data_IF_288230455356
#
_entry.id   IF_288230455356
#
_cell.length_a   1.000
_cell.length_b   1.000
_cell.length_c   1.000
_cell.angle_alpha   90.00
_cell.angle_beta   90.00
_cell.angle_gamma   90.00
#
_symmetry.space_group_name_H-M   'P 1'
#
loop_
_entity.id
_entity.type
_entity.pdbx_description
1 polymer ?
#
# COMPACT_ATOMS: atom_id res chain seq x y z
N UNK A 1 -24.78 11.23 20.30
CA UNK A 1 -25.00 11.83 18.94
C UNK A 1 -24.01 10.58 17.85
N UNK A 2 -24.52 10.38 16.63
CA UNK A 2 -23.68 10.27 15.58
C UNK A 2 -22.59 10.53 15.35
N UNK A 3 -21.62 10.04 15.07
CA UNK A 3 -20.42 10.10 13.96
C UNK A 3 -20.27 9.62 12.98
N UNK A 4 -20.14 10.64 11.92
CA UNK A 4 -20.10 10.36 10.48
C UNK A 4 -18.81 10.07 10.44
N UNK A 5 -18.15 8.75 10.26
CA UNK A 5 -16.71 8.09 9.93
C UNK A 5 -16.75 8.06 8.39
N UNK A 6 -15.76 8.75 8.13
CA UNK A 6 -15.14 8.84 6.88
C UNK A 6 -14.65 7.25 6.32
N UNK A 7 -14.72 6.80 4.97
CA UNK A 7 -14.01 5.44 4.44
C UNK A 7 -12.38 5.89 4.12
N UNK A 8 -11.81 5.17 5.05
CA UNK A 8 -10.23 4.67 4.60
C UNK A 8 -10.07 5.19 3.39
N UNK A 9 -9.10 5.73 2.89
CA UNK A 9 -8.90 5.95 0.88
C UNK A 9 -7.82 5.37 1.12
N UNK A 10 -7.71 4.23 0.10
CA UNK A 10 -6.84 3.13 -0.20
C UNK A 10 -6.21 3.52 -1.58
N UNK A 11 -4.65 3.46 -1.62
CA UNK A 11 -3.96 3.31 -3.09
C UNK A 11 -3.13 1.90 -3.04
N UNK A 12 -3.49 1.11 -4.16
CA UNK A 12 -2.52 -0.24 -4.00
C UNK A 12 -2.02 -0.50 -5.34
N UNK A 13 -0.70 -0.28 -4.81
CA UNK A 13 0.31 -0.54 -5.61
C UNK A 13 1.08 -2.58 -5.85
N UNK A 14 1.36 -3.12 -6.62
CA UNK A 14 1.79 -4.05 -6.44
C UNK A 14 1.79 -4.34 -8.13
N UNK A 15 2.97 -4.82 -8.77
CA UNK A 15 3.46 -5.27 -9.95
C UNK A 15 3.18 -6.51 -10.53
N UNK A 16 1.97 -6.90 -10.12
CA UNK A 16 1.01 -8.38 -10.46
C UNK A 16 -0.35 -7.96 -10.31
N UNK A 17 -1.00 -7.83 -11.46
CA UNK A 17 -2.25 -7.21 -12.04
C UNK A 17 -3.15 -8.34 -11.07
N UNK A 18 -3.30 -9.71 -11.17
CA UNK A 18 -4.40 -10.52 -10.70
C UNK A 18 -4.30 -10.36 -9.28
N UNK A 19 -2.37 -9.85 -8.50
CA UNK A 19 -2.82 -9.50 -6.75
C UNK A 19 -4.05 -8.17 -6.83
N UNK A 20 -3.75 -7.79 -7.64
CA UNK A 20 -4.48 -6.19 -6.80
C UNK A 20 -5.61 -6.08 -7.32
N UNK A 21 -6.28 -7.06 -8.55
CA UNK A 21 -7.09 -7.37 -8.11
C UNK A 21 -8.17 -8.28 -7.32
N UNK A 22 -7.46 -9.10 -6.92
CA UNK A 22 -8.35 -10.10 -6.00
C UNK A 22 -7.84 -8.85 -4.34
N UNK A 23 -6.87 -7.78 -4.43
CA UNK A 23 -6.65 -7.00 -3.11
C UNK A 23 -7.89 -6.70 -2.82
N UNK A 24 -8.07 -5.53 -4.33
CA UNK A 24 -9.10 -4.43 -4.30
C UNK A 24 -10.87 -5.36 -4.26
N UNK A 25 -10.68 -6.27 -4.38
CA UNK A 25 -12.06 -6.92 -4.39
C UNK A 25 -11.99 -7.44 -2.72
N UNK A 26 -11.13 -7.79 -2.14
CA UNK A 26 -11.41 -8.13 -0.71
C UNK A 26 -11.53 -6.55 0.06
N UNK A 27 -11.30 -5.76 -0.15
CA UNK A 27 -11.11 -4.23 0.48
C UNK A 27 -12.42 -3.94 -0.03
N UNK A 28 -13.19 -3.97 -0.86
CA UNK A 28 -14.10 -3.46 -1.38
C UNK A 28 -15.41 -3.88 -0.79
N UNK A 29 -14.75 -5.70 0.21
CA UNK A 29 -16.15 -6.11 1.11
C UNK A 29 -16.17 -5.38 2.00
N UNK A 30 -15.17 -4.71 2.82
CA UNK A 30 -15.45 -4.08 3.89
C UNK A 30 -15.97 -2.38 3.67
N UNK A 31 -16.94 -2.50 4.41
CA UNK A 31 -17.56 -0.82 4.21
C UNK A 31 -16.56 0.02 4.52
N UNK A 32 -15.92 0.23 5.50
CA UNK A 32 -14.70 1.44 6.11
C UNK A 32 -13.89 1.45 5.07
N UNK A 33 -13.59 1.02 3.85
CA UNK A 33 -12.45 1.62 3.49
C UNK A 33 -12.96 1.75 1.89
N UNK A 34 -12.59 2.37 1.12
CA UNK A 34 -12.36 3.03 -0.29
C UNK A 34 -11.18 2.46 -1.34
N UNK A 35 -11.19 1.96 -2.02
CA UNK A 35 -9.91 1.93 -2.99
C UNK A 35 -10.27 2.97 -3.87
N UNK A 36 -8.94 4.14 -3.56
CA UNK A 36 -9.29 5.27 -4.56
C UNK A 36 -8.28 5.21 -5.91
N UNK A 37 -7.35 4.43 -5.81
CA UNK A 37 -6.55 3.77 -7.19
C UNK A 37 -5.65 2.59 -6.82
N UNK A 38 -5.36 1.92 -7.74
CA UNK A 38 -4.44 0.81 -8.26
C UNK A 38 -3.60 1.15 -9.56
N UNK A 39 -2.09 0.62 -9.17
CA UNK A 39 -1.05 0.87 -10.29
C UNK A 39 -0.28 -0.34 -10.02
N UNK A 40 0.69 -1.01 -11.01
CA UNK A 40 1.57 -2.16 -11.49
C UNK A 40 2.51 -1.11 -10.91
N UNK A 41 2.88 -0.13 -11.14
CA UNK A 41 4.30 1.05 -11.08
C UNK A 41 4.22 1.59 -9.95
N UNK A 42 5.47 1.82 -8.98
CA UNK A 42 5.73 2.54 -7.95
C UNK A 42 6.17 4.16 -8.55
N UNK A 43 6.50 4.18 -9.45
CA UNK A 43 6.31 5.45 -10.03
C UNK A 43 5.68 6.42 -10.57
N UNK A 44 4.33 6.06 -10.66
CA UNK A 44 2.98 6.06 -11.10
C UNK A 44 2.18 6.26 -9.93
N UNK A 45 2.48 5.18 -8.67
CA UNK A 45 1.80 5.47 -7.38
C UNK A 45 2.56 6.19 -6.46
N UNK A 46 3.35 6.76 -6.55
CA UNK A 46 3.85 7.73 -5.84
C UNK A 46 3.02 9.42 -6.64
N UNK A 47 3.08 9.14 -7.81
CA UNK A 47 2.00 10.41 -8.31
C UNK A 47 0.81 10.40 -7.92
N UNK A 48 0.38 9.27 -7.82
CA UNK A 48 -0.98 8.98 -7.43
C UNK A 48 -1.14 9.49 -5.44
N UNK A 49 0.15 9.13 -5.04
CA UNK A 49 -0.38 9.58 -3.67
C UNK A 49 0.11 10.84 -3.59
N UNK A 50 0.40 11.71 -4.70
CA UNK A 50 0.27 13.26 -4.35
C UNK A 50 -1.06 13.93 -4.78
N UNK A 51 -1.38 13.05 -6.17
CA UNK A 51 -2.31 13.33 -6.53
C UNK A 51 -4.03 13.48 -5.61
N UNK A 52 -4.08 12.16 -5.17
CA UNK A 52 -5.35 11.49 -4.66
C UNK A 52 -5.10 11.79 -3.02
N UNK A 53 -3.74 12.00 -1.80
CA UNK A 53 -3.59 11.78 -0.90
C UNK A 53 -4.59 11.11 0.11
N UNK A 54 -4.04 9.67 -0.43
CA UNK A 54 -4.90 8.30 0.02
C UNK A 54 -4.64 8.47 1.73
N UNK A 55 -5.67 7.95 2.33
CA UNK A 55 -4.67 7.61 3.73
C UNK A 55 -4.24 6.48 4.67
N UNK A 56 -4.06 5.45 2.69
CA UNK A 56 -3.06 4.51 3.60
C UNK A 56 -2.84 3.71 1.95
N UNK A 57 -1.41 3.52 2.08
CA UNK A 57 -0.88 2.85 0.62
C UNK A 57 -0.35 1.61 1.14
N UNK A 58 -0.88 1.12 0.25
CA UNK A 58 -0.12 -1.09 0.43
C UNK A 58 0.59 -0.94 -0.58
N UNK A 59 1.87 -1.62 -0.27
CA UNK A 59 2.97 -1.55 -1.24
C UNK A 59 3.54 -2.44 -1.21
N UNK A 60 3.63 -3.06 -2.03
CA UNK A 60 4.56 -4.39 -3.02
C UNK A 60 5.85 -3.89 -2.18
N UNK A 61 6.39 -4.66 -1.86
CA UNK A 61 8.03 -4.00 -0.99
C UNK A 61 9.30 -5.51 -2.48
N UNK A 62 8.22 -6.24 -3.30
CA UNK A 62 8.78 -7.39 -4.46
C UNK A 62 9.04 -6.85 -5.23
N UNK A 63 8.85 -5.51 -5.78
CA UNK A 63 8.83 -4.71 -7.30
C UNK A 63 10.26 -4.76 -7.60
N UNK A 64 10.00 -5.25 -9.22
CA UNK A 64 11.38 -5.28 -10.06
C UNK A 64 12.08 -3.60 -10.18
N UNK A 65 10.89 -3.06 -10.70
CA UNK A 65 11.19 -1.74 -11.67
C UNK A 65 12.17 -0.54 -10.70
N UNK A 66 11.10 -0.88 -9.81
CA UNK A 66 12.06 -0.01 -8.33
C UNK A 66 10.97 -0.25 -7.01
N UNK A 67 12.37 -0.39 -6.17
CA UNK A 67 12.51 -1.07 -4.94
C UNK A 67 11.27 -0.61 -4.63
N UNK A 68 10.82 -1.56 -3.91
CA UNK A 68 9.40 -1.14 -2.60
C UNK A 68 9.89 -0.12 -1.74
N UNK A 69 11.76 -0.43 -1.08
CA UNK A 69 11.43 0.31 -0.14
C UNK A 69 12.01 1.62 -0.45
N UNK A 70 12.60 1.85 -1.46
CA UNK A 70 12.83 3.23 -2.14
C UNK A 70 11.16 3.96 -2.39
N UNK A 71 10.49 3.53 -2.88
CA UNK A 71 9.36 4.05 -2.71
C UNK A 71 8.67 4.44 -1.25
N UNK A 72 8.85 4.03 -0.43
CA UNK A 72 8.71 3.88 1.02
C UNK A 72 8.47 5.32 1.05
N UNK A 73 10.33 5.30 1.04
CA UNK A 73 11.11 6.38 1.43
C UNK A 73 10.70 7.64 0.67
N UNK A 74 10.43 7.22 -0.32
CA UNK A 74 10.17 8.45 -1.13
C UNK A 74 8.62 9.11 -0.87
N UNK A 75 7.38 8.21 -0.52
CA UNK A 75 6.49 8.46 -0.10
C UNK A 75 6.77 9.22 1.34
N UNK A 76 7.17 9.02 2.11
CA UNK A 76 7.69 9.69 4.01
C UNK A 76 8.22 10.81 3.59
N UNK A 77 8.70 10.97 2.50
CA UNK A 77 9.60 12.51 2.61
C UNK A 77 8.71 13.54 2.02
N UNK A 78 7.74 12.89 1.32
CA UNK A 78 6.41 13.91 0.65
C UNK A 78 6.07 14.85 2.40
N UNK A 79 5.78 14.30 3.28
CA UNK A 79 5.36 14.46 4.89
C UNK A 79 3.92 14.88 4.75
N UNK A 80 3.17 13.59 3.76
CA UNK A 80 1.67 14.23 3.66
C UNK A 80 0.78 13.38 4.56
N UNK A 81 1.03 12.92 5.82
CA UNK A 81 0.02 12.21 6.39
C UNK A 81 -0.05 10.54 6.24
N UNK A 82 0.16 10.51 5.24
CA UNK A 82 -0.25 8.91 4.12
C UNK A 82 0.67 7.78 5.18
N UNK A 83 -0.06 6.69 5.23
CA UNK A 83 0.38 5.98 5.97
C UNK A 83 0.93 4.65 4.99
N UNK A 84 1.70 3.80 4.66
CA UNK A 84 2.36 2.64 4.27
C UNK A 84 2.31 1.13 4.83
N UNK A 85 2.25 0.64 4.15
CA UNK A 85 1.70 -0.75 4.43
C UNK A 85 2.35 -1.28 3.75
N UNK A 86 3.75 -2.43 4.01
CA UNK A 86 4.31 -3.02 3.00
C UNK A 86 3.36 -4.65 2.71
N UNK A 87 3.65 -4.59 1.43
CA UNK A 87 2.83 -6.18 1.18
C UNK A 87 3.99 -6.90 0.76
N UNK A 88 4.19 -8.23 1.18
CA UNK A 88 5.35 -8.99 0.73
C UNK A 88 5.03 -10.56 0.34
N UNK A 89 5.64 -11.09 -0.68
CA UNK A 89 5.08 -12.49 -1.16
C UNK A 89 5.12 -13.30 -0.05
N UNK A 90 6.69 -13.03 0.48
CA UNK A 90 7.69 -14.05 1.36
C UNK A 90 7.31 -13.44 2.91
N UNK A 91 7.58 -14.43 3.56
CA UNK A 91 8.04 -14.29 4.64
C UNK A 91 9.91 -14.06 4.79
N UNK A 92 9.75 -12.65 4.20
CA UNK A 92 11.24 -12.22 4.52
C UNK A 92 11.47 -11.61 5.74
N UNK A 93 11.70 -11.62 6.73
CA UNK A 93 12.17 -11.03 8.52
C UNK A 93 13.00 -9.76 7.86
N UNK A 94 14.09 -9.67 7.06
CA UNK A 94 14.96 -8.86 6.82
C UNK A 94 14.32 -7.91 6.21
N UNK A 95 13.81 -7.96 4.95
CA UNK A 95 13.20 -7.11 4.37
C UNK A 95 11.34 -5.90 4.89
N UNK A 96 11.38 -6.58 5.32
CA UNK A 96 10.21 -6.56 6.08
C UNK A 96 10.79 -5.40 7.63
N UNK A 97 12.00 -5.55 7.74
CA UNK A 97 12.57 -4.92 8.81
C UNK A 97 12.78 -3.53 8.69
N UNK A 98 13.32 -4.18 7.19
CA UNK A 98 13.87 -2.37 6.73
C UNK A 98 12.99 -1.62 6.02
N UNK A 99 11.56 -2.45 6.08
CA UNK A 99 10.49 -1.75 5.36
C UNK A 99 10.21 -0.57 6.83
N UNK A 100 9.93 -1.43 7.66
CA UNK A 100 9.76 -0.93 8.92
C UNK A 100 10.54 0.53 8.96
N UNK A 101 11.59 0.38 9.18
CA UNK A 101 12.72 1.11 9.74
C UNK A 101 12.52 2.57 8.78
N UNK A 102 12.32 2.32 7.55
CA UNK A 102 12.67 3.42 6.89
C UNK A 102 10.80 3.93 6.69
N UNK A 103 9.38 3.46 7.55
CA UNK A 103 8.26 4.29 7.47
C UNK A 103 7.17 3.62 7.68
N UNK A 104 7.52 2.13 7.02
CA UNK A 104 6.36 1.39 6.62
C UNK A 104 5.73 1.34 8.28
N UNK A 105 4.18 0.99 8.26
CA UNK A 105 3.58 1.50 9.73
C UNK A 105 2.96 -0.09 10.21
N UNK A 106 3.28 -1.44 8.84
CA UNK A 106 2.79 -2.52 9.20
C UNK A 106 3.42 -2.98 8.03
N UNK A 107 2.73 -4.69 7.98
CA UNK A 107 2.94 -5.23 6.85
C UNK A 107 1.89 -6.58 6.90
N UNK A 108 2.08 -6.99 5.74
CA UNK A 108 0.65 -8.02 5.53
C UNK A 108 1.52 -8.91 4.15
N UNK A 109 1.59 -10.36 4.93
CA UNK A 109 1.95 -10.95 3.95
C UNK A 109 0.91 -11.60 2.66
N UNK A 110 1.32 -11.95 1.61
CA UNK A 110 0.25 -11.19 -0.21
C UNK A 110 -0.51 -12.87 -0.12
N UNK A 111 0.24 -13.86 0.92
CA UNK A 111 -0.71 -14.95 1.04
C UNK A 111 -1.95 -14.81 1.86
N UNK A 112 -1.61 -14.16 2.61
CA UNK A 112 -2.39 -13.86 3.74
C UNK A 112 -3.89 -12.71 3.27
N UNK A 113 -3.15 -11.92 2.11
CA UNK A 113 -4.30 -11.22 1.65
C UNK A 113 -5.07 -12.17 0.53
N UNK A 114 -4.31 -12.95 -0.16
CA UNK A 114 -5.34 -13.57 -1.34
C UNK A 114 -6.22 -14.83 -0.62
N UNK A 115 -6.14 -14.99 0.98
CA UNK A 115 -6.77 -16.18 1.38
C UNK A 115 -8.23 -15.79 0.90
#
# INVERSE_FOLDING_TARGET
MREFKRKARVLLIDDNADHLRGIKELINLETSYDVVGTTTSANIGINLVKKYRPDLVLMDINMPEKDGLQAIQEIEKLELGVKVIALSGYDDADLIFRAMKIGAKGYVLKTMASA
#
